data_IF_096161580307
#
_entry.id   IF_096161580307
#
_cell.length_a   1.000
_cell.length_b   1.000
_cell.length_c   1.000
_cell.angle_alpha   90.00
_cell.angle_beta   90.00
_cell.angle_gamma   90.00
#
_symmetry.space_group_name_H-M   'P 1'
#
loop_
_entity.id
_entity.type
_entity.pdbx_description
1 polymer ?
#
# COMPACT_ATOMS: atom_id res chain seq x y z
N UNK A 1 6.18 -3.80 -9.37
CA UNK A 1 6.43 -5.28 -8.48
C UNK A 1 6.17 -6.20 -9.83
N UNK A 2 7.29 -7.43 -9.75
CA UNK A 2 6.93 -8.36 -10.65
C UNK A 2 6.87 -9.40 -9.77
N UNK A 3 5.86 -10.39 -10.52
CA UNK A 3 5.88 -11.96 -10.47
C UNK A 3 7.13 -12.48 -10.39
N UNK A 4 7.74 -13.72 -10.02
CA UNK A 4 8.69 -14.24 -9.75
C UNK A 4 8.36 -15.57 -11.44
N UNK A 5 9.09 -16.32 -11.39
CA UNK A 5 8.81 -17.35 -12.27
C UNK A 5 8.12 -18.30 -12.45
N UNK A 6 7.37 -18.65 -10.74
CA UNK A 6 5.97 -19.03 -11.12
C UNK A 6 4.92 -18.48 -11.09
N UNK A 7 4.74 -17.32 -11.27
CA UNK A 7 3.84 -16.17 -11.49
C UNK A 7 3.71 -15.97 -10.03
N UNK A 8 4.03 -15.82 -9.19
CA UNK A 8 4.10 -15.49 -7.87
C UNK A 8 4.64 -13.78 -6.99
N UNK A 9 3.67 -13.27 -6.58
CA UNK A 9 4.65 -12.03 -6.10
C UNK A 9 5.03 -12.43 -4.72
N UNK A 10 6.25 -12.99 -4.56
CA UNK A 10 7.52 -12.67 -3.48
C UNK A 10 6.80 -12.22 -2.57
N UNK A 11 6.94 -12.85 -0.99
CA UNK A 11 6.68 -11.90 0.45
C UNK A 11 7.91 -10.95 0.21
N UNK A 12 7.49 -9.79 0.60
CA UNK A 12 8.64 -8.39 1.28
C UNK A 12 8.06 -7.96 2.88
N UNK A 13 8.00 -9.20 3.66
CA UNK A 13 7.88 -8.76 4.95
C UNK A 13 9.35 -8.87 5.21
N UNK A 14 9.77 -7.69 6.42
CA UNK A 14 11.15 -7.11 6.66
C UNK A 14 12.01 -6.64 5.56
N UNK A 15 11.63 -6.53 4.58
CA UNK A 15 12.24 -5.47 3.61
C UNK A 15 12.15 -4.25 4.03
N UNK A 16 13.67 -3.72 3.83
CA UNK A 16 13.66 -2.27 4.38
C UNK A 16 12.85 -1.29 3.46
N UNK A 17 13.08 -1.72 1.91
CA UNK A 17 12.46 -0.69 1.00
C UNK A 17 10.80 -1.55 0.10
N UNK A 18 10.22 -1.93 0.92
CA UNK A 18 9.64 -3.02 -0.18
C UNK A 18 8.58 -2.76 -1.08
N UNK A 19 8.42 -2.99 -2.07
CA UNK A 19 7.34 -2.94 -3.62
C UNK A 19 6.17 -3.35 -3.25
N UNK A 20 5.68 -2.34 -3.62
CA UNK A 20 3.77 -2.27 -3.42
C UNK A 20 3.09 -1.61 -4.18
N UNK A 21 1.85 -1.36 -4.17
CA UNK A 21 0.91 -0.33 -4.27
C UNK A 21 0.83 1.02 -3.72
N UNK A 22 0.97 1.94 -3.94
CA UNK A 22 1.36 3.34 -3.70
C UNK A 22 -0.22 3.90 -3.22
N UNK A 23 0.07 4.29 -1.49
CA UNK A 23 -1.25 4.96 -1.50
C UNK A 23 -0.56 6.67 -0.42
N UNK A 24 -1.91 7.42 -0.02
CA UNK A 24 -0.89 8.55 0.44
C UNK A 24 -1.98 8.91 2.15
N UNK A 25 -1.49 9.55 3.12
CA UNK A 25 -1.60 9.56 4.34
C UNK A 25 -2.49 11.12 4.38
N UNK A 26 -1.96 11.84 3.12
CA UNK A 26 -2.33 13.46 2.68
C UNK A 26 -2.72 13.55 1.23
N UNK A 27 -3.70 12.96 1.17
CA UNK A 27 -4.20 13.03 -0.07
C UNK A 27 -4.27 14.70 -0.95
N UNK A 28 -4.46 15.66 -0.09
CA UNK A 28 -4.70 16.84 -0.40
C UNK A 28 -2.91 17.65 -0.65
N UNK A 29 -2.25 17.09 -0.38
CA UNK A 29 -1.12 17.62 -0.64
C UNK A 29 -0.26 16.66 -1.76
N UNK A 30 -0.77 15.50 -2.44
CA UNK A 30 -0.53 14.57 -2.70
C UNK A 30 0.06 14.78 -4.52
N UNK A 31 -0.49 16.13 -4.91
CA UNK A 31 -0.06 16.80 -6.18
C UNK A 31 -1.52 15.67 -7.28
N UNK A 32 -2.23 14.85 -6.62
CA UNK A 32 -3.03 14.14 -7.65
C UNK A 32 -4.35 14.68 -7.88
N UNK A 33 -5.37 14.26 -8.29
CA UNK A 33 -6.68 15.05 -8.57
C UNK A 33 -7.95 14.06 -8.98
N UNK A 34 -8.96 14.27 -8.69
CA UNK A 34 -10.06 13.20 -8.83
C UNK A 34 -10.48 13.16 -7.52
N UNK A 35 -11.45 11.56 -7.44
CA UNK A 35 -11.77 11.23 -6.41
C UNK A 35 -10.98 10.26 -5.33
N UNK A 36 -10.81 10.61 -4.45
CA UNK A 36 -9.95 9.53 -3.31
C UNK A 36 -10.73 8.67 -2.61
N UNK A 37 -10.13 7.61 -2.20
CA UNK A 37 -10.61 6.61 -1.33
C UNK A 37 -10.22 6.36 0.21
N UNK A 38 -10.72 6.53 1.49
CA UNK A 38 -9.65 6.63 2.39
C UNK A 38 -9.21 4.78 3.53
N UNK A 39 -8.93 4.87 3.59
CA UNK A 39 -8.92 3.52 4.85
C UNK A 39 -8.80 4.14 6.57
N UNK A 40 -10.49 3.68 7.22
CA UNK A 40 -10.39 4.50 8.93
C UNK A 40 -8.52 3.75 9.47
N UNK A 41 -8.39 4.55 10.50
CA UNK A 41 -6.73 4.42 11.03
C UNK A 41 -6.73 2.76 11.84
N UNK A 42 -7.85 2.26 12.02
CA UNK A 42 -7.97 1.30 12.92
C UNK A 42 -8.27 -0.03 11.92
N UNK A 43 -7.96 -0.08 11.10
CA UNK A 43 -7.83 -1.17 10.06
C UNK A 43 -7.15 -2.29 10.27
N UNK A 44 -7.08 -3.30 10.55
CA UNK A 44 -6.33 -4.39 10.86
C UNK A 44 -5.94 -4.85 9.07
N UNK A 45 -4.75 -4.55 8.38
CA UNK A 45 -4.70 -5.42 7.32
C UNK A 45 -4.56 -7.39 7.80
N UNK A 46 -4.93 -7.76 6.37
CA UNK A 46 -5.20 -8.66 6.42
C UNK A 46 -4.67 -9.83 6.25
N UNK A 47 -4.64 -11.23 6.70
CA UNK A 47 -3.53 -11.58 6.40
C UNK A 47 -2.31 -11.50 4.49
N UNK A 48 -1.30 -11.63 4.67
CA UNK A 48 -1.25 -11.68 3.32
C UNK A 48 -0.81 -10.02 3.30
N UNK A 49 -0.85 -8.76 3.59
CA UNK A 49 -0.66 -8.04 3.38
C UNK A 49 0.17 -7.30 4.70
N UNK A 50 1.10 -6.34 4.15
CA UNK A 50 1.71 -4.68 5.62
C UNK A 50 1.56 -3.92 4.34
N UNK A 51 1.58 -2.81 5.95
CA UNK A 51 1.88 -1.43 5.06
C UNK A 51 2.88 -0.72 5.88
N UNK A 52 3.77 0.37 5.04
CA UNK A 52 4.98 0.47 5.40
C UNK A 52 4.75 1.84 5.38
N UNK A 53 4.79 2.85 6.20
CA UNK A 53 5.14 4.58 5.81
C UNK A 53 5.97 4.96 5.80
N UNK A 54 6.14 5.10 4.18
CA UNK A 54 7.71 5.37 3.82
C UNK A 54 7.96 6.41 3.08
N UNK A 55 7.38 7.62 3.37
CA UNK A 55 7.51 8.73 2.80
C UNK A 55 8.84 9.61 3.91
N UNK A 56 8.92 10.90 3.13
CA UNK A 56 10.48 11.10 3.98
C UNK A 56 10.13 11.86 5.08
N UNK A 57 8.34 12.27 5.38
CA UNK A 57 8.10 12.72 6.74
C UNK A 57 7.92 11.89 7.87
N UNK A 58 8.45 10.32 7.71
CA UNK A 58 8.93 9.37 7.87
C UNK A 58 9.83 9.37 8.60
N UNK A 59 10.25 8.45 9.95
CA UNK A 59 11.69 8.37 10.09
C UNK A 59 12.20 7.41 9.20
N UNK A 60 13.38 7.44 8.66
CA UNK A 60 14.11 6.17 8.01
C UNK A 60 12.98 6.27 5.91
N UNK A 61 12.23 7.42 6.12
CA UNK A 61 11.57 7.18 4.70
C UNK A 61 12.86 7.94 3.91
N UNK A 62 12.15 7.23 2.44
CA UNK A 62 12.55 8.05 1.35
C UNK A 62 12.05 7.75 0.14
N UNK A 63 10.70 8.36 0.07
CA UNK A 63 9.45 8.48 -0.76
C UNK A 63 8.81 9.57 -0.55
N UNK A 64 7.93 10.02 -1.25
CA UNK A 64 7.38 11.39 -1.34
C UNK A 64 6.84 11.61 0.13
N UNK A 65 6.76 13.37 0.81
CA UNK A 65 6.03 13.36 2.19
C UNK A 65 4.28 12.39 2.12
N UNK A 66 4.23 11.89 3.06
CA UNK A 66 2.25 11.23 3.41
C UNK A 66 2.69 9.66 2.59
N UNK A 67 3.60 9.52 2.06
CA UNK A 67 4.12 7.87 0.85
C UNK A 67 3.66 7.11 2.00
N UNK A 68 2.94 6.45 1.93
CA UNK A 68 2.75 4.67 2.15
C UNK A 68 2.54 3.79 0.82
N UNK A 69 3.52 2.21 1.39
CA UNK A 69 3.55 1.03 0.28
C UNK A 69 2.58 0.32 0.87
N UNK A 70 2.09 -0.49 0.77
CA UNK A 70 0.76 -1.80 0.82
C UNK A 70 1.68 -2.64 -0.03
N UNK A 71 2.12 -3.74 0.84
CA UNK A 71 3.45 -5.15 0.06
C UNK A 71 2.48 -6.26 0.21
N UNK A 72 3.21 -7.50 -0.32
CA UNK A 72 2.73 -8.89 0.53
C UNK A 72 3.26 -9.19 1.33
N UNK A 73 2.81 -9.69 2.34
CA UNK A 73 3.53 -10.49 3.42
C UNK A 73 3.73 -12.14 3.53
N UNK A 74 3.52 -12.78 2.34
CA UNK A 74 3.46 -13.78 2.42
C UNK A 74 3.57 -14.15 0.40
N UNK A 75 3.96 -15.38 0.30
CA UNK A 75 3.91 -15.15 -1.25
C UNK A 75 2.54 -15.80 -1.39
N UNK A 76 1.99 -14.72 -2.85
CA UNK A 76 0.52 -14.72 -3.54
C UNK A 76 1.09 -14.95 -4.98
N UNK A 77 -0.73 -14.70 -5.76
CA UNK A 77 -0.49 -14.39 -6.86
C UNK A 77 -0.55 -13.16 -6.96
N UNK A 78 -0.65 -12.00 -8.23
CA UNK A 78 -0.93 -11.13 -8.52
C UNK A 78 -2.38 -10.75 -8.40
N UNK A 79 -3.31 -11.54 -8.64
CA UNK A 79 -4.92 -11.28 -8.11
C UNK A 79 -4.95 -11.47 -6.87
N UNK A 80 -4.51 -12.63 -6.25
CA UNK A 80 -4.97 -12.26 -4.97
C UNK A 80 -4.64 -10.78 -4.08
N UNK A 81 -3.33 -10.67 -4.32
CA UNK A 81 -3.18 -9.50 -3.81
C UNK A 81 -3.76 -8.52 -4.12
N UNK A 82 -4.48 -8.10 -5.53
CA UNK A 82 -5.46 -6.74 -5.60
C UNK A 82 -6.63 -7.35 -5.10
N UNK A 83 -7.24 -9.06 -4.84
CA UNK A 83 -8.51 -8.88 -4.01
C UNK A 83 -8.40 -8.56 -2.97
N UNK A 84 -7.24 -9.15 -2.19
CA UNK A 84 -6.59 -8.28 -0.55
C UNK A 84 -6.99 -7.03 -0.43
N UNK A 85 -6.30 -6.39 -1.72
CA UNK A 85 -6.11 -4.59 -1.31
C UNK A 85 -7.37 -4.23 -1.19
N UNK A 86 -8.29 -4.40 -2.64
CA UNK A 86 -9.50 -4.12 -2.66
C UNK A 86 -10.45 -4.64 -1.74
N UNK A 87 -10.51 -5.77 -1.01
CA UNK A 87 -11.63 -5.84 -0.16
C UNK A 87 -11.44 -5.06 1.57
N UNK A 88 -10.26 -4.51 1.38
CA UNK A 88 -10.05 -3.32 2.70
C UNK A 88 -11.32 -2.34 2.57
N UNK A 89 -11.81 -2.06 3.63
CA UNK A 89 -12.78 -1.05 3.85
C UNK A 89 -12.93 0.14 3.30
N UNK A 90 -12.59 0.26 2.20
CA UNK A 90 -12.19 1.62 1.31
C UNK A 90 -13.56 2.79 1.61
N UNK A 91 -13.36 3.76 2.19
CA UNK A 91 -14.64 4.93 2.30
C UNK A 91 -14.17 5.94 1.63
N UNK A 92 -15.55 6.44 1.18
CA UNK A 92 -14.98 7.57 -0.09
C UNK A 92 -14.95 8.97 0.55
N UNK A 93 -13.45 9.27 0.43
CA UNK A 93 -12.85 10.34 1.33
C UNK A 93 -13.12 11.71 0.72
N UNK A 94 -13.73 11.43 -0.81
CA UNK A 94 -14.09 13.27 -1.18
C UNK A 94 -13.29 12.99 -2.71
N UNK A 95 -12.93 14.50 -2.99
CA UNK A 95 -12.70 14.63 -4.33
C UNK A 95 -11.82 15.74 -4.19
N UNK A 96 -10.39 15.76 -4.73
CA UNK A 96 -9.48 16.60 -5.01
C UNK A 96 -9.49 17.59 -6.29
#
# INVERSE_FOLDING_TARGET
>A
MTPNEHGLLPSQAGKVKPQGKSVTRTPKESGLQGYYHTLPEDVKMPDGLGIKHDGRDMPGGYMSPGHSTVYPTRDMTPDEFNDLFNSLPWEYGGKI
#
